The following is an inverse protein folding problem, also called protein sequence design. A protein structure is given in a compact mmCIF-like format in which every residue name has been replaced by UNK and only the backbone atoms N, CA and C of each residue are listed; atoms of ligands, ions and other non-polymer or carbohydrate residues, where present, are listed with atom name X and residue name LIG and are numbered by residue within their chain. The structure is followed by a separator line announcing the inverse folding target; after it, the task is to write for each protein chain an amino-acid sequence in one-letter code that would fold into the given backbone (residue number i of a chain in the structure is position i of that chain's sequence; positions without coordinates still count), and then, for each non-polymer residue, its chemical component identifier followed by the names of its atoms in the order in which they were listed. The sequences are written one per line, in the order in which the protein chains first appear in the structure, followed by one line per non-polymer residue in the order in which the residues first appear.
data_IF_690339228806
#
_entry.id   IF_690339228806
#
_cell.length_a   1.000
_cell.length_b   1.000
_cell.length_c   1.000
_cell.angle_alpha   90.00
_cell.angle_beta   90.00
_cell.angle_gamma   90.00
#
_symmetry.space_group_name_H-M   'P 1'
#
loop_
_entity.id
_entity.type
_entity.pdbx_description
1 polymer ?
#
# COMPACT_ATOMS: atom_id res chain seq x y z
N UNK A 1 12.17 -38.73 -26.41
CA UNK A 1 12.05 -36.99 -26.48
C UNK A 1 12.97 -36.46 -26.68
N UNK A 2 13.15 -35.54 -27.34
CA UNK A 2 14.36 -35.32 -28.02
C UNK A 2 15.08 -33.81 -26.91
N UNK A 3 16.49 -34.10 -27.46
CA UNK A 3 16.75 -32.64 -26.27
C UNK A 3 16.52 -31.28 -26.67
N UNK A 4 15.90 -31.13 -28.11
CA UNK A 4 15.55 -29.98 -28.68
C UNK A 4 13.93 -29.97 -27.95
N UNK A 5 13.01 -31.08 -27.66
CA UNK A 5 11.88 -30.63 -26.92
C UNK A 5 11.73 -30.44 -25.23
N UNK A 6 12.61 -31.08 -24.80
CA UNK A 6 13.36 -30.83 -23.52
C UNK A 6 13.33 -29.50 -23.35
N UNK A 7 14.47 -28.69 -23.98
CA UNK A 7 14.72 -27.41 -23.92
C UNK A 7 13.59 -26.37 -24.48
N UNK A 8 13.04 -26.81 -25.14
CA UNK A 8 11.24 -25.71 -25.54
C UNK A 8 10.53 -26.14 -24.42
N UNK A 9 10.76 -27.30 -23.71
CA UNK A 9 9.75 -27.19 -22.82
C UNK A 9 10.31 -26.60 -21.37
N UNK A 10 11.44 -26.41 -21.06
CA UNK A 10 11.86 -26.20 -20.23
C UNK A 10 12.16 -24.26 -20.13
N UNK A 11 11.72 -24.02 -21.36
CA UNK A 11 11.88 -21.93 -21.84
C UNK A 11 10.45 -22.36 -21.14
N UNK A 12 9.07 -22.67 -22.25
CA UNK A 12 7.82 -22.59 -21.43
C UNK A 12 7.52 -22.61 -20.46
N UNK A 13 8.20 -23.33 -19.89
CA UNK A 13 7.67 -23.86 -18.51
C UNK A 13 8.38 -22.01 -17.41
N UNK A 14 9.66 -22.04 -17.94
CA UNK A 14 10.29 -20.59 -17.37
C UNK A 14 9.10 -19.19 -17.64
N UNK A 15 8.88 -19.02 -19.01
CA UNK A 15 8.28 -18.25 -19.56
C UNK A 15 6.47 -18.10 -18.66
N UNK A 16 5.94 -19.18 -18.18
CA UNK A 16 4.53 -18.96 -17.48
C UNK A 16 4.85 -18.63 -16.10
N UNK A 17 5.97 -19.16 -14.88
CA UNK A 17 6.63 -18.68 -14.10
C UNK A 17 6.89 -17.06 -14.05
N UNK A 18 7.00 -16.12 -15.19
CA UNK A 18 6.97 -14.90 -15.54
C UNK A 18 6.13 -14.21 -15.22
N UNK A 19 5.13 -14.24 -14.83
CA UNK A 19 3.60 -13.57 -14.65
C UNK A 19 3.68 -13.31 -13.34
N UNK A 20 3.83 -11.60 -13.38
CA UNK A 20 3.77 -10.97 -11.81
C UNK A 20 2.25 -11.29 -11.46
N UNK A 21 2.12 -11.70 -9.90
CA UNK A 21 1.36 -12.59 -9.59
C UNK A 21 1.43 -11.15 -8.80
N UNK A 22 0.08 -10.17 -9.55
CA UNK A 22 -0.24 -8.83 -9.42
C UNK A 22 -1.65 -8.76 -8.21
N UNK A 23 -1.63 -9.90 -7.13
CA UNK A 23 -2.19 -9.48 -6.12
C UNK A 23 -1.68 -9.26 -4.91
N UNK A 24 -1.77 -7.78 -4.42
CA UNK A 24 -1.43 -7.26 -2.83
C UNK A 24 -2.68 -7.58 -1.96
N UNK A 25 -2.61 -7.76 -0.98
CA UNK A 25 -3.30 -7.61 -0.29
C UNK A 25 -3.20 -7.01 0.92
N UNK A 26 -3.72 -5.91 1.01
CA UNK A 26 -3.15 -4.72 2.35
C UNK A 26 -4.79 -4.30 3.11
N UNK A 27 -5.11 -4.85 4.32
CA UNK A 27 -5.35 -4.29 5.22
C UNK A 27 -4.83 -3.56 6.24
N UNK A 28 -6.00 -1.79 5.95
CA UNK A 28 -5.66 -1.36 6.61
C UNK A 28 -6.25 -0.68 7.85
N UNK A 29 -5.61 -0.87 9.21
CA UNK A 29 -5.68 -0.80 10.31
C UNK A 29 -5.83 1.09 11.03
N UNK A 30 -6.90 1.65 10.91
CA UNK A 30 -6.94 2.80 11.65
C UNK A 30 -7.23 3.25 12.76
N UNK A 31 -6.14 4.04 13.32
CA UNK A 31 -5.86 4.40 15.15
C UNK A 31 -5.97 5.53 14.78
N UNK A 32 -6.97 6.40 15.19
CA UNK A 32 -6.97 7.91 15.44
C UNK A 32 -6.16 8.18 17.21
N UNK A 33 -5.50 8.88 17.63
CA UNK A 33 -4.73 9.57 18.65
C UNK A 33 -5.50 11.08 18.65
N UNK A 34 -5.95 11.53 17.93
CA UNK A 34 -7.10 12.70 18.15
C UNK A 34 -8.04 13.00 18.60
N UNK A 35 -8.39 13.87 19.45
CA UNK A 35 -9.60 14.12 19.76
C UNK A 35 -10.56 14.53 18.87
N UNK A 36 -9.77 15.19 17.79
CA UNK A 36 -10.66 16.33 17.04
C UNK A 36 -11.14 15.37 15.81
N UNK A 37 -12.23 15.66 14.73
CA UNK A 37 -12.71 15.14 13.90
C UNK A 37 -12.03 15.39 12.60
N UNK A 38 -11.87 14.35 12.43
CA UNK A 38 -10.84 14.19 10.93
C UNK A 38 -11.44 13.46 10.03
N UNK A 39 -11.14 13.14 8.49
CA UNK A 39 -11.85 12.58 7.61
C UNK A 39 -10.30 11.90 7.23
N UNK A 40 -10.41 10.35 6.74
CA UNK A 40 -9.65 9.92 6.06
C UNK A 40 -9.67 9.32 4.56
N UNK A 41 -9.08 9.76 3.64
CA UNK A 41 -9.18 9.32 2.40
C UNK A 41 -7.98 8.55 1.99
N UNK A 42 -8.02 7.57 1.13
CA UNK A 42 -7.27 6.49 0.72
C UNK A 42 -7.58 6.31 -0.48
N UNK A 43 -6.48 6.01 -1.24
CA UNK A 43 -5.85 6.05 -2.53
C UNK A 43 -5.07 5.11 -2.50
N UNK A 44 -5.56 3.59 -3.03
CA UNK A 44 -4.75 2.37 -3.00
C UNK A 44 -3.59 2.50 -4.16
N UNK A 45 -2.32 2.58 -4.58
CA UNK A 45 -1.41 1.78 -5.41
C UNK A 45 -1.43 1.11 -6.40
N UNK A 46 -2.20 1.23 -7.38
CA UNK A 46 -2.06 0.05 -8.77
C UNK A 46 -1.14 -0.50 -8.76
N UNK A 47 -0.99 -1.88 -9.17
CA UNK A 47 -0.01 -3.03 -9.18
C UNK A 47 1.11 -2.63 -8.33
N UNK A 48 0.95 -2.89 -6.71
CA UNK A 48 2.08 -3.57 -6.13
C UNK A 48 3.29 -2.50 -6.28
N UNK A 49 3.57 -1.91 -5.21
CA UNK A 49 4.86 -1.32 -5.35
C UNK A 49 5.40 -0.49 -6.80
N UNK A 50 4.26 -0.52 -7.94
CA UNK A 50 4.60 0.38 -9.27
C UNK A 50 4.06 1.78 -8.70
N UNK A 51 2.78 2.09 -7.76
CA UNK A 51 1.96 3.13 -7.31
C UNK A 51 1.78 3.26 -6.34
N UNK A 52 2.70 4.76 -6.08
CA UNK A 52 2.26 4.93 -4.54
C UNK A 52 0.88 4.46 -3.96
N UNK A 53 0.61 4.15 -2.89
CA UNK A 53 -0.34 4.55 -2.11
C UNK A 53 -0.57 5.74 -1.66
N UNK A 54 -2.05 7.12 -1.47
CA UNK A 54 -2.37 7.73 -0.76
C UNK A 54 -3.03 7.79 0.57
N UNK A 55 -2.30 8.36 1.44
CA UNK A 55 -3.34 8.58 2.46
C UNK A 55 -3.09 9.87 3.12
N UNK A 56 -4.47 10.11 2.90
CA UNK A 56 -4.84 12.14 3.47
C UNK A 56 -5.68 11.84 4.14
N UNK A 57 -5.49 13.13 5.26
CA UNK A 57 -6.50 13.41 5.94
C UNK A 57 -6.80 14.65 6.01
N UNK A 58 -8.12 15.02 6.27
CA UNK A 58 -8.61 16.17 6.49
C UNK A 58 -8.90 16.95 7.79
N UNK A 59 -9.27 17.98 7.87
CA UNK A 59 -9.61 18.65 8.89
C UNK A 59 -10.87 19.45 8.39
N UNK A 60 -11.73 20.07 9.68
CA UNK A 60 -12.94 20.80 9.85
C UNK A 60 -12.70 22.25 9.92
N UNK A 61 -12.88 22.94 9.34
CA UNK A 61 -12.91 24.79 9.58
C UNK A 61 -13.62 25.49 9.09
N UNK A 62 -14.21 25.97 10.11
CA UNK A 62 -15.51 26.61 9.74
C UNK A 62 -16.44 25.83 8.95
N UNK A 63 -17.20 24.76 9.16
CA UNK A 63 -17.70 23.56 8.53
C UNK A 63 -17.28 23.08 7.02
N UNK A 64 -16.19 23.23 7.02
CA UNK A 64 -15.68 23.07 5.43
C UNK A 64 -14.65 22.26 5.50
N UNK A 65 -14.18 20.75 4.90
CA UNK A 65 -13.28 19.83 4.77
C UNK A 65 -11.77 21.09 3.96
N UNK A 66 -10.83 20.67 4.97
CA UNK A 66 -9.45 21.53 4.42
C UNK A 66 -8.55 19.93 4.27
N UNK A 67 -7.64 20.28 3.58
CA UNK A 67 -6.46 19.39 3.66
C UNK A 67 -5.51 19.34 4.84
N UNK A 68 -5.29 18.42 5.84
CA UNK A 68 -4.74 18.73 7.07
C UNK A 68 -3.12 17.76 6.53
N UNK A 69 -2.77 16.69 6.37
CA UNK A 69 -1.68 16.03 5.93
C UNK A 69 -1.75 14.84 4.56
N UNK A 70 -0.80 14.46 4.11
CA UNK A 70 -0.51 13.48 3.38
C UNK A 70 0.19 12.60 3.56
N UNK A 71 0.05 11.18 3.61
CA UNK A 71 1.76 10.43 3.19
C UNK A 71 1.63 9.99 1.89
N UNK A 72 2.85 9.55 1.48
CA UNK A 72 2.71 8.15 -0.02
C UNK A 72 3.73 7.26 0.44
N UNK A 73 3.40 6.01 0.18
CA UNK A 73 4.41 5.32 0.08
C UNK A 73 4.07 4.08 -0.82
N UNK A 74 5.28 3.35 -1.09
CA UNK A 74 5.56 1.90 -2.22
C UNK A 74 5.07 0.52 -1.40
N UNK A 75 3.81 0.23 -1.48
CA UNK A 75 3.45 -1.00 -0.66
C UNK A 75 3.43 -2.27 -1.13
N UNK A 76 3.73 -3.88 -0.78
CA UNK A 76 3.54 -4.54 -0.98
C UNK A 76 3.54 -6.08 0.01
N UNK A 77 2.99 -6.72 -0.14
CA UNK A 77 2.52 -7.88 0.56
C UNK A 77 1.15 -8.24 0.75
N UNK A 78 1.13 -9.33 1.67
CA UNK A 78 0.00 -10.06 2.13
C UNK A 78 -0.24 -9.75 3.37
N UNK A 79 -0.76 -9.07 4.15
CA UNK A 79 -0.92 -9.02 5.56
C UNK A 79 -1.71 -7.40 5.99
N UNK A 80 -1.50 -6.85 6.68
CA UNK A 80 -1.61 -5.79 7.47
C UNK A 80 -0.57 -4.59 7.59
N UNK A 81 -1.16 -3.29 7.68
CA UNK A 81 -0.21 -2.37 8.48
C UNK A 81 -1.35 -1.58 9.26
N UNK A 82 -0.47 -0.94 9.92
CA UNK A 82 -1.31 -0.18 11.43
C UNK A 82 -1.47 1.39 10.69
N UNK A 83 -2.49 2.21 10.44
CA UNK A 83 -1.73 3.85 10.15
C UNK A 83 -2.55 4.19 10.94
N UNK A 84 -1.93 5.51 11.93
CA UNK A 84 -1.94 6.24 13.36
C UNK A 84 -2.06 7.25 12.64
N UNK A 85 -3.51 7.94 12.47
CA UNK A 85 -3.67 9.83 12.54
C UNK A 85 -3.43 10.01 13.99
N UNK A 86 -2.09 11.31 13.70
CA UNK A 86 -1.16 11.89 15.31
C UNK A 86 -2.27 13.44 15.52
N UNK A 87 -2.15 13.96 16.70
CA UNK A 87 -2.52 15.45 16.84
C UNK A 87 -2.47 16.15 16.20
N UNK A 88 -1.24 16.51 15.16
CA UNK A 88 -1.21 16.83 14.10
C UNK A 88 -2.21 16.55 12.66
N UNK A 89 -2.95 16.04 12.58
CA UNK A 89 -3.77 15.36 11.71
C UNK A 89 -2.92 14.24 10.95
N UNK A 90 -1.34 14.10 11.02
CA UNK A 90 -0.13 13.47 10.33
C UNK A 90 -0.54 11.69 10.43
N UNK A 91 -0.89 11.27 9.18
CA UNK A 91 -0.74 10.14 9.31
C UNK A 91 0.50 9.06 9.33
N UNK A 92 0.62 8.11 10.04
CA UNK A 92 2.18 7.42 10.19
C UNK A 92 1.70 6.22 9.72
N UNK A 93 2.69 4.98 9.44
CA UNK A 93 2.21 4.06 9.31
C UNK A 93 2.98 3.43 10.72
N UNK A 94 2.45 2.57 11.62
CA UNK A 94 2.69 1.62 12.53
C UNK A 94 2.60 0.12 12.09
N UNK A 95 3.76 -0.83 13.02
CA UNK A 95 2.97 -2.17 13.26
C UNK A 95 2.60 -2.36 12.14
N UNK A 96 3.51 -3.52 11.10
CA UNK A 96 2.86 -4.40 9.91
C UNK A 96 3.53 -5.38 10.24
N UNK A 97 2.17 -6.70 9.43
CA UNK A 97 3.20 -7.64 9.35
C UNK A 97 2.66 -8.12 8.07
N UNK A 98 3.78 -8.99 7.17
CA UNK A 98 3.43 -9.26 5.86
C UNK A 98 3.10 -8.33 4.85
N UNK A 99 3.84 -6.97 5.54
CA UNK A 99 3.64 -5.97 4.09
C UNK A 99 5.01 -5.39 4.24
N UNK A 100 5.87 -4.89 3.22
CA UNK A 100 7.03 -3.93 2.47
C UNK A 100 6.90 -2.92 2.26
N UNK A 101 7.44 -1.91 2.76
CA UNK A 101 7.61 -0.42 1.95
C UNK A 101 9.33 -0.26 1.44
N UNK A 102 9.03 0.19 0.07
CA UNK A 102 9.84 -0.11 -0.74
C UNK A 102 10.54 1.94 -1.38
N UNK A 103 9.65 2.32 -0.86
CA UNK A 103 9.63 4.18 -0.88
C UNK A 103 8.49 4.90 -0.03
N UNK A 104 8.95 6.25 0.21
CA UNK A 104 8.24 6.92 0.79
C UNK A 104 8.42 6.90 2.60
N UNK A 105 7.47 7.32 2.89
CA UNK A 105 7.38 7.93 4.26
C UNK A 105 6.49 6.56 4.88
N UNK A 106 7.73 5.80 5.42
CA UNK A 106 7.34 4.31 6.16
C UNK A 106 8.73 4.80 7.33
#
# INVERSE_FOLDING_TARGET
MNVTEKLFLLIFICLLCFTPSKSCKIELKIFSKTDQPFMLQVIEGENCSEKPWHIKTWKKVDDQWVPAAEIKARLEGFGYIRVVVENNYMPSFRDRFGILCFNGNC
#
